data_IF_707258993581
#
_entry.id   IF_707258993581
#
_cell.length_a   1.000
_cell.length_b   1.000
_cell.length_c   1.000
_cell.angle_alpha   90.00
_cell.angle_beta   90.00
_cell.angle_gamma   90.00
#
_symmetry.space_group_name_H-M   'P 1'
#
loop_
_entity.id
_entity.type
_entity.pdbx_description
1 polymer ?
#
# COMPACT_ATOMS: atom_id res chain seq x y z
N UNK A 1 -10.48 -16.07 -22.27
CA UNK A 1 -10.22 -16.20 -21.10
C UNK A 1 -9.11 -17.52 -20.75
N UNK A 2 -7.59 -17.35 -20.26
CA UNK A 2 -7.03 -18.72 -20.38
C UNK A 2 -6.99 -18.86 -18.76
N UNK A 3 -7.37 -20.38 -17.74
CA UNK A 3 -6.73 -20.28 -16.45
C UNK A 3 -6.50 -21.57 -16.02
N UNK A 4 -5.85 -21.93 -16.08
CA UNK A 4 -4.43 -23.11 -15.40
C UNK A 4 -4.11 -24.00 -17.13
N UNK A 5 -4.48 -23.38 -18.03
CA UNK A 5 -4.73 -23.87 -19.69
C UNK A 5 -5.60 -24.47 -20.20
N UNK A 6 -6.52 -24.26 -19.19
CA UNK A 6 -8.40 -24.10 -19.90
C UNK A 6 -8.74 -22.65 -20.43
N UNK A 7 -9.59 -22.93 -21.38
CA UNK A 7 -10.02 -21.69 -22.05
C UNK A 7 -11.52 -21.51 -21.98
N UNK A 8 -11.95 -20.33 -21.52
CA UNK A 8 -13.25 -19.97 -20.82
C UNK A 8 -13.63 -18.60 -22.28
N UNK A 9 -14.35 -19.18 -22.96
CA UNK A 9 -15.16 -17.93 -24.03
C UNK A 9 -16.29 -17.23 -23.00
N UNK A 10 -16.24 -15.95 -22.74
CA UNK A 10 -17.11 -14.66 -21.76
C UNK A 10 -17.17 -13.90 -23.06
N UNK A 11 -18.60 -13.00 -22.53
CA UNK A 11 -18.68 -11.92 -23.72
C UNK A 11 -18.12 -10.31 -22.57
N UNK A 12 -18.07 -10.83 -21.61
CA UNK A 12 -17.34 -9.35 -20.61
C UNK A 12 -16.43 -10.33 -19.60
N UNK A 13 -15.64 -9.86 -18.76
CA UNK A 13 -14.93 -9.64 -17.77
C UNK A 13 -14.78 -8.61 -17.18
N UNK A 14 -14.90 -9.15 -15.54
CA UNK A 14 -14.43 -8.07 -14.55
C UNK A 14 -12.92 -8.13 -13.81
N UNK A 15 -11.67 -7.10 -13.99
CA UNK A 15 -10.51 -7.43 -13.84
C UNK A 15 -10.48 -7.14 -12.00
N UNK A 16 -10.84 -7.57 -10.82
CA UNK A 16 -10.54 -7.29 -9.47
C UNK A 16 -9.39 -7.94 -9.19
N UNK A 17 -8.20 -7.94 -9.67
CA UNK A 17 -7.36 -8.71 -9.07
C UNK A 17 -6.09 -8.09 -8.18
N UNK A 18 -6.63 -6.82 -7.32
CA UNK A 18 -6.05 -6.02 -6.43
C UNK A 18 -4.87 -5.45 -6.52
N UNK A 19 -4.23 -5.13 -5.25
CA UNK A 19 -2.85 -4.81 -5.57
C UNK A 19 -2.05 -4.75 -4.26
N UNK A 20 -0.91 -5.57 -4.58
CA UNK A 20 0.10 -6.00 -3.40
C UNK A 20 0.95 -5.33 -2.70
N UNK A 21 0.95 -5.10 -1.33
CA UNK A 21 1.43 -4.30 -0.55
C UNK A 21 3.06 -4.27 -0.83
N UNK A 22 4.22 -3.67 -0.98
CA UNK A 22 5.32 -3.70 -1.32
C UNK A 22 5.67 -3.46 0.21
N UNK A 23 7.01 -4.74 0.29
CA UNK A 23 7.44 -5.24 1.64
C UNK A 23 9.09 -4.68 1.74
N UNK A 24 9.98 -4.48 2.46
CA UNK A 24 11.39 -4.96 2.79
C UNK A 24 11.77 -6.18 2.41
N UNK A 25 11.46 -6.86 2.71
CA UNK A 25 11.92 -8.21 2.79
C UNK A 25 13.12 -8.45 3.96
N UNK A 26 12.93 -7.37 5.24
CA UNK A 26 13.81 -7.52 5.47
C UNK A 26 14.35 -8.93 6.51
N UNK A 27 14.51 -9.20 7.47
CA UNK A 27 14.73 -10.44 8.59
C UNK A 27 13.94 -9.97 9.78
N UNK A 28 13.26 -11.46 9.71
CA UNK A 28 12.22 -10.94 11.10
C UNK A 28 10.90 -10.36 9.98
N UNK A 29 10.70 -9.56 9.31
CA UNK A 29 9.66 -8.85 8.78
C UNK A 29 8.33 -9.80 8.42
N UNK A 30 8.93 -11.34 7.71
CA UNK A 30 7.77 -12.36 7.16
C UNK A 30 7.15 -12.85 8.49
N UNK A 31 7.75 -12.71 9.35
CA UNK A 31 7.12 -13.33 11.21
C UNK A 31 6.30 -12.36 11.90
N UNK A 32 6.53 -10.78 11.76
CA UNK A 32 6.13 -10.13 12.51
C UNK A 32 4.77 -9.43 11.95
N UNK A 33 4.61 -9.83 10.44
CA UNK A 33 3.28 -9.48 9.27
C UNK A 33 1.96 -9.71 10.33
N UNK A 34 1.06 -8.68 10.87
CA UNK A 34 0.29 -8.82 11.54
C UNK A 34 0.56 -9.11 13.21
N UNK A 35 1.61 -9.21 13.53
CA UNK A 35 2.23 -9.29 14.84
C UNK A 35 3.06 -8.16 15.20
N UNK A 36 3.03 -6.79 14.48
CA UNK A 36 3.32 -5.66 15.10
C UNK A 36 3.92 -4.83 13.59
N UNK A 37 3.74 -5.68 12.59
CA UNK A 37 4.74 -4.60 10.87
C UNK A 37 3.08 -5.01 10.55
N UNK A 38 2.38 -3.84 9.96
CA UNK A 38 1.65 -3.89 9.35
C UNK A 38 1.66 -2.42 7.58
N UNK A 39 0.90 -2.53 7.06
CA UNK A 39 0.78 -1.48 5.61
C UNK A 39 -0.50 -0.93 5.76
N UNK A 40 -1.09 -0.66 6.13
CA UNK A 40 -2.53 -0.15 6.32
C UNK A 40 -2.47 0.91 8.11
N UNK A 41 -2.20 2.10 8.31
CA UNK A 41 -2.31 2.60 8.97
C UNK A 41 -3.86 2.84 9.55
N UNK A 42 -4.39 3.26 8.58
CA UNK A 42 -6.03 3.15 8.97
C UNK A 42 -6.51 2.13 9.25
N UNK A 43 -6.29 1.10 8.93
CA UNK A 43 -6.81 -0.25 9.67
C UNK A 43 -6.45 -0.49 11.07
N UNK A 44 -4.99 -0.43 11.13
CA UNK A 44 -4.38 -1.07 12.49
C UNK A 44 -4.52 -0.07 13.40
N UNK A 45 -3.82 1.16 12.95
CA UNK A 45 -2.97 2.42 14.15
C UNK A 45 -3.88 2.18 15.08
N UNK A 46 -5.25 1.60 15.14
CA UNK A 46 -6.16 1.99 16.50
C UNK A 46 -5.32 1.09 17.75
N UNK A 47 -4.96 -0.30 17.32
CA UNK A 47 -4.24 -1.39 18.18
C UNK A 47 -2.81 -0.54 18.72
N UNK A 48 -2.06 0.72 18.68
CA UNK A 48 -1.15 0.96 19.19
C UNK A 48 -1.13 2.25 19.92
N UNK A 49 -2.57 2.44 20.52
CA UNK A 49 -2.60 3.54 21.60
C UNK A 49 -1.42 3.81 22.27
N UNK A 50 -0.95 4.64 22.84
CA UNK A 50 -0.08 5.42 23.64
C UNK A 50 1.73 4.28 23.34
N UNK A 51 1.73 3.95 22.47
CA UNK A 51 2.78 3.32 21.84
C UNK A 51 3.75 3.89 20.72
N UNK A 52 5.31 3.41 21.34
CA UNK A 52 5.94 4.16 20.02
C UNK A 52 5.79 3.22 18.46
N UNK A 53 6.01 4.35 17.13
CA UNK A 53 5.65 3.39 15.76
C UNK A 53 6.45 3.62 14.89
N UNK A 54 6.75 3.13 14.27
CA UNK A 54 8.08 3.19 13.13
C UNK A 54 7.00 3.62 11.90
N UNK A 55 7.57 4.60 10.82
CA UNK A 55 6.55 4.31 9.40
C UNK A 55 7.84 4.54 8.71
N UNK A 56 7.57 3.69 7.08
CA UNK A 56 9.01 3.40 6.61
C UNK A 56 8.16 3.88 5.22
N UNK A 57 9.47 4.78 4.72
CA UNK A 57 9.02 5.42 3.20
C UNK A 57 9.49 6.59 3.50
N UNK A 58 8.77 7.80 2.30
CA UNK A 58 9.89 8.83 1.51
C UNK A 58 8.83 9.78 0.95
N UNK A 59 7.71 9.03 0.32
CA UNK A 59 6.78 9.38 -0.25
C UNK A 59 5.06 10.38 0.47
N UNK A 60 4.10 10.70 -0.02
CA UNK A 60 2.82 11.18 0.62
C UNK A 60 2.10 10.46 1.27
N UNK A 61 1.94 9.25 0.88
CA UNK A 61 1.49 8.16 1.68
C UNK A 61 2.04 7.76 3.01
N UNK A 62 3.23 7.93 2.79
CA UNK A 62 4.28 7.57 4.29
C UNK A 62 4.29 8.79 5.55
N UNK A 63 4.29 10.33 4.90
CA UNK A 63 3.66 11.35 5.55
C UNK A 63 1.92 11.68 6.10
N UNK A 64 1.87 11.23 5.36
CA UNK A 64 0.02 10.88 5.63
C UNK A 64 -0.14 9.56 6.58
N UNK A 65 0.36 8.27 6.37
CA UNK A 65 0.53 7.47 7.46
C UNK A 65 0.98 8.22 9.08
N UNK A 66 2.25 8.35 8.87
CA UNK A 66 3.03 9.16 9.51
C UNK A 66 1.96 9.69 10.66
N UNK A 67 1.18 11.29 10.26
CA UNK A 67 0.56 11.84 10.92
C UNK A 67 -1.14 11.25 11.13
N UNK A 68 -1.69 10.49 10.61
CA UNK A 68 -2.81 9.66 11.34
C UNK A 68 -2.47 8.61 12.08
N UNK A 69 -1.07 8.45 12.40
CA UNK A 69 -0.86 7.49 13.75
C UNK A 69 -0.46 8.21 14.95
N UNK A 70 -0.27 9.77 14.74
CA UNK A 70 0.18 10.70 15.88
C UNK A 70 -1.24 10.75 16.93
N UNK A 71 -2.88 10.02 16.16
CA UNK A 71 -3.84 10.27 16.86
C UNK A 71 -3.97 9.18 17.79
N UNK A 72 -3.11 8.08 17.57
CA UNK A 72 -3.29 6.77 18.52
C UNK A 72 -1.75 6.82 19.94
N UNK A 73 -0.87 6.80 18.67
CA UNK A 73 0.61 6.59 19.23
C UNK A 73 1.15 7.45 20.05
N UNK A 74 2.03 7.37 21.05
CA UNK A 74 2.60 8.33 21.75
C UNK A 74 3.87 9.32 20.80
N UNK A 75 4.49 8.59 20.18
CA UNK A 75 5.37 8.67 19.17
C UNK A 75 5.28 7.98 18.07
N UNK A 76 6.33 8.69 17.30
CA UNK A 76 5.86 8.12 15.94
C UNK A 76 7.36 8.24 15.05
N UNK A 77 8.24 7.18 14.86
CA UNK A 77 9.61 7.75 13.91
C UNK A 77 9.67 7.17 12.83
N UNK A 78 9.25 8.37 12.00
CA UNK A 78 9.35 8.29 10.24
C UNK A 78 10.97 7.87 9.95
N UNK A 79 11.00 6.59 9.18
CA UNK A 79 12.26 6.51 8.77
C UNK A 79 12.55 6.21 7.34
N UNK A 80 13.37 6.89 6.54
CA UNK A 80 13.89 7.40 5.19
C UNK A 80 14.97 7.21 5.01
N UNK A 81 15.51 6.58 3.63
CA UNK A 81 16.72 6.06 3.34
C UNK A 81 17.66 6.65 2.55
N UNK A 82 17.32 8.08 2.59
CA UNK A 82 17.64 8.97 1.60
C UNK A 82 17.34 10.30 2.99
N UNK A 83 17.93 11.64 2.08
CA UNK A 83 18.00 13.02 2.79
C UNK A 83 16.84 13.39 2.02
N UNK A 84 16.31 13.08 0.91
CA UNK A 84 15.40 14.16 0.14
C UNK A 84 14.25 13.14 -0.17
N UNK A 85 12.77 13.64 0.83
CA UNK A 85 11.54 12.74 0.57
C UNK A 85 10.86 13.33 -1.03
N UNK A 86 10.32 12.18 -1.16
CA UNK A 86 9.32 12.47 -2.51
C UNK A 86 7.89 13.28 -2.20
N UNK A 87 8.08 12.96 -1.18
CA UNK A 87 6.38 13.69 -0.48
C UNK A 87 6.52 15.25 -0.81
N UNK A 88 5.14 15.24 -1.17
CA UNK A 88 4.71 17.33 -1.41
C UNK A 88 5.23 17.89 -0.64
N UNK A 89 5.37 19.12 -0.77
CA UNK A 89 5.85 20.16 0.32
C UNK A 89 5.09 19.92 1.71
N UNK A 90 3.60 20.16 1.23
CA UNK A 90 2.61 20.53 2.33
C UNK A 90 2.28 19.01 3.17
N UNK A 91 2.88 17.83 2.87
CA UNK A 91 2.84 16.62 3.05
C UNK A 91 3.77 16.85 4.05
N UNK A 92 4.85 16.53 3.86
CA UNK A 92 6.28 16.92 4.35
C UNK A 92 6.53 17.91 5.60
N UNK A 93 5.71 19.23 5.50
CA UNK A 93 6.03 20.23 6.30
C UNK A 93 4.62 19.64 7.30
N UNK A 94 4.13 18.99 7.46
CA UNK A 94 2.60 18.37 8.47
C UNK A 94 3.37 17.44 9.17
N UNK A 95 4.74 16.79 8.26
CA UNK A 95 5.22 15.94 9.54
C UNK A 95 6.25 16.34 10.03
N UNK A 96 7.32 17.50 9.56
CA UNK A 96 8.05 18.43 10.22
C UNK A 96 7.27 19.12 11.39
N UNK A 97 6.49 19.63 11.20
CA UNK A 97 5.80 20.50 12.59
C UNK A 97 5.13 19.97 13.47
N UNK A 98 4.75 18.41 13.68
CA UNK A 98 4.19 17.63 14.85
C UNK A 98 5.44 17.13 15.35
N UNK A 99 4.82 17.33 16.52
CA UNK A 99 5.43 17.12 17.83
C UNK A 99 5.80 15.46 18.61
N UNK A 100 5.16 14.68 17.80
CA UNK A 100 4.99 13.36 17.96
C UNK A 100 5.59 13.09 17.00
N UNK A 101 6.48 13.24 16.30
CA UNK A 101 6.92 12.84 14.57
C UNK A 101 8.25 13.53 14.76
N UNK A 102 9.27 12.36 15.12
CA UNK A 102 10.29 12.06 14.69
C UNK A 102 11.15 11.68 13.50
N UNK A 103 11.82 12.30 12.94
CA UNK A 103 12.48 12.26 11.62
C UNK A 103 13.77 11.60 11.63
N UNK A 104 13.86 10.11 11.01
CA UNK A 104 15.58 9.75 10.90
C UNK A 104 15.51 9.53 9.20
N UNK A 105 16.29 10.40 8.88
CA UNK A 105 16.93 10.28 7.38
C UNK A 105 18.02 9.59 7.53
N UNK A 106 18.79 9.05 6.04
CA UNK A 106 19.45 7.85 5.82
C UNK A 106 19.80 6.29 6.50
N UNK A 107 18.24 6.61 6.93
CA UNK A 107 17.99 4.95 7.73
C UNK A 107 17.57 3.60 6.68
N UNK A 108 17.76 2.87 7.15
CA UNK A 108 17.13 1.99 6.17
C UNK A 108 16.94 0.62 7.87
N UNK A 109 16.06 -0.49 7.36
CA UNK A 109 15.30 -1.11 8.15
C UNK A 109 16.78 -2.30 7.99
N UNK A 110 17.65 -2.55 8.85
CA UNK A 110 18.57 -4.00 8.81
C UNK A 110 17.64 -5.04 8.97
N UNK A 111 17.01 -5.57 10.12
CA UNK A 111 16.35 -6.16 10.54
C UNK A 111 15.51 -5.75 11.78
N UNK A 112 14.65 -6.86 11.69
CA UNK A 112 13.41 -6.28 13.01
C UNK A 112 13.35 -7.49 14.19
N UNK A 113 13.42 -6.81 15.22
CA UNK A 113 13.50 -7.46 16.92
C UNK A 113 12.02 -7.49 16.97
N UNK A 114 11.78 -8.94 17.78
CA UNK A 114 10.98 -9.07 18.40
C UNK A 114 11.12 -9.91 19.59
N UNK A 115 9.68 -10.60 20.86
CA UNK A 115 9.78 -11.01 21.66
C UNK A 115 8.53 -11.78 21.42
N UNK A 116 8.53 -12.35 22.91
CA UNK A 116 6.98 -13.14 22.77
C UNK A 116 5.74 -12.65 22.66
N UNK A 117 5.76 -11.12 22.27
CA UNK A 117 4.57 -10.11 22.75
C UNK A 117 4.34 -10.09 21.46
N UNK A 118 5.33 -10.07 20.15
CA UNK A 118 5.44 -9.63 18.88
C UNK A 118 6.45 -8.68 18.74
N UNK A 119 6.29 -7.85 17.60
CA UNK A 119 7.68 -6.84 17.52
C UNK A 119 7.79 -5.42 18.59
N UNK A 120 9.31 -6.11 19.03
CA UNK A 120 9.98 -4.88 19.61
C UNK A 120 10.78 -4.21 19.27
N UNK A 121 11.36 -3.48 18.22
CA UNK A 121 11.87 -2.68 17.54
C UNK A 121 12.45 -3.09 16.30
N UNK A 122 13.22 -2.63 15.59
CA UNK A 122 14.61 -2.87 14.76
C UNK A 122 15.84 -2.69 15.10
N UNK A 123 17.14 -3.15 14.09
CA UNK A 123 18.24 -2.46 14.22
C UNK A 123 17.78 -1.70 12.72
N UNK A 124 18.29 -0.20 12.87
CA UNK A 124 18.26 0.78 11.91
C UNK A 124 20.19 0.67 11.42
N UNK A 125 20.07 0.63 9.64
CA UNK A 125 21.51 0.67 9.25
C UNK A 125 21.45 2.05 8.95
N UNK A 126 22.69 2.91 9.11
CA UNK A 126 22.96 4.38 8.50
C UNK A 126 23.38 4.02 6.44
N UNK A 127 22.52 4.76 5.46
CA UNK A 127 22.98 3.81 4.55
C UNK A 127 24.39 4.70 3.78
N UNK A 128 24.48 5.45 4.92
CA UNK A 128 26.02 6.71 4.28
C UNK A 128 27.12 5.74 4.72
N UNK A 129 27.43 5.12 5.57
CA UNK A 129 28.70 4.30 6.44
C UNK A 129 28.71 3.05 6.55
N UNK A 130 27.00 2.16 7.05
CA UNK A 130 26.84 1.03 7.12
C UNK A 130 26.39 0.89 8.72
N UNK A 131 26.89 2.23 9.54
CA UNK A 131 26.68 2.05 10.95
C UNK A 131 24.94 1.84 11.69
N UNK A 132 25.06 0.78 12.63
CA UNK A 132 23.94 0.75 13.17
C UNK A 132 23.63 0.78 14.66
N UNK A 133 22.11 0.90 14.70
CA UNK A 133 21.56 1.78 15.88
C UNK A 133 20.00 0.61 16.20
N UNK A 134 19.65 0.35 17.51
CA UNK A 134 18.37 -0.08 17.73
C UNK A 134 17.55 0.90 18.40
N UNK A 135 16.58 0.87 17.45
CA UNK A 135 15.20 1.85 18.00
C UNK A 135 14.07 0.37 18.50
N UNK A 136 13.58 0.87 19.85
CA UNK A 136 12.64 -0.21 20.39
C UNK A 136 11.05 1.07 19.83
N UNK A 137 10.41 -0.13 19.32
CA UNK A 137 9.43 0.01 19.02
C UNK A 137 7.87 -1.28 19.28
N UNK A 138 6.96 -1.01 18.89
CA UNK A 138 5.70 -1.61 19.46
C UNK A 138 4.97 -2.20 18.49
N UNK A 139 5.15 -1.34 16.99
CA UNK A 139 4.30 -0.97 15.82
C UNK A 139 5.37 -0.35 14.87
N UNK A 140 4.73 -1.20 13.43
CA UNK A 140 5.88 -0.52 12.12
C UNK A 140 4.50 -0.71 11.36
N UNK A 141 4.52 0.56 10.08
CA UNK A 141 3.84 0.46 9.22
C UNK A 141 4.77 0.66 8.00
N UNK A 142 4.71 0.12 7.06
CA UNK A 142 5.61 -0.07 5.65
C UNK A 142 4.83 0.75 4.60
N UNK A 143 4.76 1.51 4.30
CA UNK A 143 4.52 3.01 3.81
C UNK A 143 5.52 2.96 2.34
N UNK A 144 5.71 2.62 1.49
CA UNK A 144 6.49 2.08 0.23
C UNK A 144 6.03 2.00 -1.02
N UNK A 145 4.92 1.89 -0.68
CA UNK A 145 4.18 2.05 -2.26
C UNK A 145 3.33 0.22 -2.05
N UNK A 146 2.46 -0.06 -3.27
CA UNK A 146 1.77 -1.23 -3.65
C UNK A 146 1.92 -1.26 -4.97
N UNK A 147 1.69 -2.46 -5.89
CA UNK A 147 2.03 -3.04 -7.22
C UNK A 147 0.59 -3.65 -7.41
N UNK A 148 -0.09 -2.95 -8.48
CA UNK A 148 -1.24 -3.62 -8.58
C UNK A 148 -0.53 -4.97 -9.31
N UNK A 149 -1.62 -5.84 -9.56
CA UNK A 149 -1.83 -7.24 -10.07
C UNK A 149 -2.08 -6.85 -11.10
N UNK A 150 -1.33 -6.67 -12.64
CA UNK A 150 -1.50 -6.48 -13.75
C UNK A 150 -0.88 -7.17 -14.93
N UNK A 151 0.13 -7.84 -14.21
CA UNK A 151 1.51 -8.45 -14.82
C UNK A 151 0.75 -9.80 -16.64
N UNK A 152 -0.01 -10.35 -15.51
CA UNK A 152 -0.59 -11.25 -16.81
C UNK A 152 -1.86 -10.47 -17.69
N UNK A 153 -2.14 -9.70 -17.90
CA UNK A 153 -2.66 -8.77 -19.06
C UNK A 153 -1.70 -8.59 -20.16
N UNK A 154 -0.50 -8.67 -20.03
CA UNK A 154 0.37 -8.66 -21.38
C UNK A 154 0.30 -7.09 -22.08
N UNK A 155 -0.11 -6.48 -21.66
CA UNK A 155 0.16 -5.35 -22.28
C UNK A 155 -1.66 -4.35 -23.16
N UNK A 156 -2.21 -5.68 -23.03
CA UNK A 156 -3.40 -5.88 -23.22
C UNK A 156 -4.54 -4.79 -23.23
N UNK A 157 -4.58 -4.46 -21.89
CA UNK A 157 -4.92 -3.22 -21.13
C UNK A 157 -4.38 -1.90 -20.98
N UNK A 158 -4.83 -1.04 -20.97
CA UNK A 158 -4.00 0.32 -21.05
C UNK A 158 -3.87 0.71 -19.27
N UNK A 159 -2.38 0.96 -18.73
CA UNK A 159 -2.44 0.94 -17.11
C UNK A 159 -1.67 2.14 -17.19
N UNK A 160 -1.67 3.03 -16.12
CA UNK A 160 -1.20 4.30 -16.06
C UNK A 160 0.67 3.74 -15.67
N UNK A 161 1.65 4.78 -15.72
CA UNK A 161 2.89 5.35 -14.90
C UNK A 161 3.24 3.93 -13.77
N UNK A 162 2.11 3.62 -13.24
CA UNK A 162 2.65 2.71 -12.02
C UNK A 162 1.94 1.26 -12.22
N UNK A 163 1.08 1.34 -13.15
CA UNK A 163 0.90 0.00 -13.59
C UNK A 163 -0.68 -0.21 -13.59
N UNK A 164 -1.50 0.79 -12.69
CA UNK A 164 -2.80 0.38 -12.64
C UNK A 164 -3.88 0.89 -13.62
N UNK A 165 -4.82 -0.31 -14.08
CA UNK A 165 -5.17 -0.22 -14.98
C UNK A 165 -6.21 1.07 -15.25
N UNK A 166 -6.49 1.68 -16.21
CA UNK A 166 -6.98 3.10 -16.47
C UNK A 166 -8.37 2.45 -17.25
N UNK A 167 -9.21 3.55 -16.31
CA UNK A 167 -10.64 3.66 -16.46
C UNK A 167 -11.11 4.11 -17.30
N UNK A 168 -11.39 3.90 -18.95
CA UNK A 168 -12.29 4.60 -20.02
C UNK A 168 -13.48 5.63 -19.94
N UNK A 169 -14.49 4.50 -19.15
CA UNK A 169 -16.07 5.30 -19.21
C UNK A 169 -16.27 4.48 -17.96
N UNK A 170 -16.45 5.06 -16.86
CA UNK A 170 -17.13 3.96 -15.89
C UNK A 170 -16.53 3.01 -15.42
N UNK A 171 -16.43 1.77 -15.51
CA UNK A 171 -15.76 0.93 -14.92
C UNK A 171 -15.07 0.31 -16.00
N UNK A 172 -15.00 0.76 -17.07
CA UNK A 172 -14.68 -0.19 -18.76
C UNK A 172 -13.36 0.44 -18.74
N UNK A 173 -12.85 -0.16 -19.21
CA UNK A 173 -11.02 -0.65 -19.62
C UNK A 173 -11.11 0.00 -21.03
N UNK A 174 -9.99 0.25 -21.77
CA UNK A 174 -9.26 0.85 -22.68
C UNK A 174 -9.59 -0.42 -23.68
N UNK A 175 -9.91 -1.65 -23.57
CA UNK A 175 -10.90 -3.10 -24.12
C UNK A 175 -12.35 -3.23 -24.18
N UNK A 176 -13.10 -2.99 -25.05
CA UNK A 176 -14.88 -3.50 -25.12
C UNK A 176 -15.17 -4.73 -23.99
N UNK A 177 -15.85 -4.83 -23.71
CA UNK A 177 -16.12 -5.80 -22.56
C UNK A 177 -15.15 -5.98 -21.44
N UNK A 178 -14.15 -5.30 -21.49
CA UNK A 178 -13.44 -5.54 -20.60
C UNK A 178 -13.66 -4.63 -18.84
N UNK A 179 -13.92 -4.56 -17.89
CA UNK A 179 -14.05 -3.63 -16.81
C UNK A 179 -13.10 -3.97 -15.98
N UNK A 180 -12.82 -2.66 -15.01
CA UNK A 180 -11.86 -2.98 -13.76
C UNK A 180 -12.30 -2.46 -12.63
N UNK A 181 -12.13 -3.21 -11.14
CA UNK A 181 -12.69 -2.69 -10.16
C UNK A 181 -11.93 -2.93 -8.90
N UNK A 182 -11.97 -2.27 -7.90
CA UNK A 182 -10.98 -2.70 -6.74
C UNK A 182 -9.31 -1.81 -6.66
N UNK A 183 -8.60 -2.37 -5.75
CA UNK A 183 -7.35 -2.02 -5.69
C UNK A 183 -6.60 -1.91 -7.15
N UNK A 184 -6.90 -2.23 -8.00
CA UNK A 184 -6.37 -2.44 -8.96
C UNK A 184 -5.89 -1.31 -10.06
N UNK A 185 -7.44 -0.35 -9.60
CA UNK A 185 -7.83 0.31 -10.63
C UNK A 185 -7.49 1.82 -9.32
N UNK A 186 -7.85 1.47 -8.27
CA UNK A 186 -7.56 2.64 -6.83
C UNK A 186 -6.32 3.19 -6.39
N UNK A 187 -5.95 4.49 -7.14
CA UNK A 187 -4.65 4.79 -6.50
C UNK A 187 -4.68 5.72 -5.53
N UNK A 188 -5.64 5.58 -4.90
CA UNK A 188 -5.76 6.57 -3.65
C UNK A 188 -6.35 5.83 -1.90
N UNK A 189 -7.32 5.31 -2.01
CA UNK A 189 -8.14 4.76 -0.88
C UNK A 189 -7.71 3.30 -0.45
N UNK A 190 -7.59 2.22 -1.09
CA UNK A 190 -7.06 0.52 -1.36
C UNK A 190 -8.07 0.16 -0.11
N UNK A 191 -8.93 0.48 -0.08
CA UNK A 191 -10.18 -0.05 1.52
C UNK A 191 -10.46 -1.06 0.89
N UNK A 192 -10.96 -2.54 1.42
CA UNK A 192 -12.01 -3.34 1.09
C UNK A 192 -13.38 -3.05 1.21
N UNK A 193 -14.23 -1.78 1.75
CA UNK A 193 -15.37 -1.67 1.43
C UNK A 193 -15.44 -0.56 0.11
N UNK A 194 -14.05 -0.13 -0.50
CA UNK A 194 -14.25 0.88 -1.74
C UNK A 194 -14.44 -0.21 -2.73
N UNK A 195 -13.67 -1.75 -2.45
CA UNK A 195 -13.24 -2.03 -3.67
C UNK A 195 -14.46 -2.93 -3.84
N UNK A 196 -15.35 -2.91 -2.40
CA UNK A 196 -16.37 -3.72 -2.89
C UNK A 196 -17.39 -2.76 -3.50
N UNK A 197 -17.74 -1.41 -3.00
CA UNK A 197 -18.47 -0.63 -3.92
C UNK A 197 -17.49 -0.51 -5.53
N UNK A 198 -16.77 -0.34 -5.83
CA UNK A 198 -16.22 -0.38 -6.84
C UNK A 198 -16.74 -1.85 -7.87
N UNK A 199 -16.92 -3.01 -7.41
CA UNK A 199 -17.25 -4.09 -7.90
C UNK A 199 -19.12 -3.85 -7.98
N UNK A 200 -19.29 -3.65 -7.04
CA UNK A 200 -20.89 -3.86 -7.24
C UNK A 200 -21.11 -2.61 -8.63
N UNK A 201 -20.49 -1.72 -8.55
CA UNK A 201 -20.54 -0.16 -10.24
C UNK A 201 -20.30 -1.17 -11.34
N UNK A 202 -18.73 -2.16 -11.42
CA UNK A 202 -18.69 -2.82 -12.25
C UNK A 202 -19.54 -3.71 -12.85
N UNK A 203 -19.95 -4.93 -11.54
CA UNK A 203 -21.46 -5.58 -11.96
C UNK A 203 -22.30 -4.73 -12.92
N UNK A 204 -22.79 -3.69 -12.34
CA UNK A 204 -24.14 -2.57 -12.53
C UNK A 204 -23.37 -2.36 -14.23
N UNK A 205 -22.69 -2.19 -14.79
CA UNK A 205 -21.83 -1.41 -15.95
C UNK A 205 -21.71 -2.67 -17.17
N UNK A 206 -21.61 -3.97 -16.53
CA UNK A 206 -21.81 -5.04 -17.39
C UNK A 206 -22.62 -5.34 -17.94
N UNK A 207 -23.51 -5.47 -17.15
CA UNK A 207 -24.81 -5.73 -16.95
C UNK A 207 -25.45 -5.46 -18.18
N UNK A 208 -25.38 -3.93 -18.43
CA UNK A 208 -25.71 -2.72 -19.07
C UNK A 208 -25.16 -2.81 -20.55
N UNK A 209 -23.71 -3.33 -20.39
CA UNK A 209 -23.17 -3.85 -22.27
C UNK A 209 -23.40 -4.36 -22.42
N UNK A 210 -23.46 -5.61 -21.70
CA UNK A 210 -24.01 -7.05 -22.28
C UNK A 210 -25.52 -6.76 -22.92
N UNK A 211 -26.60 -5.72 -22.42
CA UNK A 211 -27.60 -5.89 -22.66
C UNK A 211 -27.78 -4.98 -24.33
N UNK A 212 -26.61 -4.19 -24.44
CA UNK A 212 -26.44 -3.47 -26.00
C UNK A 212 -25.74 -4.10 -26.48
N UNK A 213 -24.95 -4.97 -26.49
CA UNK A 213 -23.78 -5.19 -27.26
C UNK A 213 -24.00 -7.27 -27.46
N UNK A 214 -24.64 -7.67 -26.62
CA UNK A 214 -24.66 -9.31 -26.72
C UNK A 214 -26.56 -9.24 -27.12
N UNK A 215 -26.72 -9.82 -28.77
CA UNK A 215 -28.05 -10.47 -29.01
C UNK A 215 -27.74 -11.56 -29.23
#
# INVERSE_FOLDING_TARGET
VTVEGEIFLTHSIIVCTGAESRWLNAPGEAEQKGRGISTCATCDGAFFRNEHVLVIGGGDSACEEATFLTRFADKVTLIHRRDVFKASTIMYDRVVNNPKIEIKTFRQIKEWLSNDKGLSGAVLEDTRDGSTEIIEATGAFIAIGHTPITDFLGGQVETDKDGYIVQSEHTMTSVPGVFAAGDVVDTRYKQAITAAGMGCAAAIDVEKWLENNVH
#
